data_IF_069120190588
#
_entry.id   IF_069120190588
#
_cell.length_a   1.000
_cell.length_b   1.000
_cell.length_c   1.000
_cell.angle_alpha   90.00
_cell.angle_beta   90.00
_cell.angle_gamma   90.00
#
_symmetry.space_group_name_H-M   'P 1'
#
loop_
_entity.id
_entity.type
_entity.pdbx_description
1 polymer ?
#
# COMPACT_ATOMS: atom_id res chain seq x y z
N UNK A 1 18.38 6.08 10.14
CA UNK A 1 18.07 6.15 8.69
C UNK A 1 16.77 6.16 8.19
N UNK A 2 16.50 6.92 7.19
CA UNK A 2 14.84 6.57 6.22
C UNK A 2 15.56 5.44 5.23
N UNK A 3 14.00 4.76 5.44
CA UNK A 3 14.16 3.67 4.14
C UNK A 3 12.88 3.74 3.72
N UNK A 4 12.97 3.24 1.82
CA UNK A 4 11.10 3.12 1.47
C UNK A 4 11.33 1.62 1.48
N UNK A 5 10.03 1.13 1.70
CA UNK A 5 9.51 0.04 1.70
C UNK A 5 8.20 -0.36 0.76
N UNK A 6 8.77 -1.36 -0.21
CA UNK A 6 8.01 -1.55 -1.64
C UNK A 6 7.13 -2.63 -1.14
N UNK A 7 5.78 -2.58 -0.74
CA UNK A 7 4.89 -3.82 -0.70
C UNK A 7 3.83 -4.26 -1.41
N UNK A 8 3.83 -5.22 -2.00
CA UNK A 8 2.33 -5.51 -2.87
C UNK A 8 1.86 -7.20 -2.46
N UNK A 9 0.81 -6.41 -1.95
CA UNK A 9 0.01 -7.58 -1.33
C UNK A 9 -1.07 -8.23 -1.99
N UNK A 10 -1.66 -9.59 -2.25
CA UNK A 10 -2.61 -10.35 -3.39
C UNK A 10 -3.27 -11.02 -1.74
N UNK A 11 -4.35 -11.28 -2.28
CA UNK A 11 -5.70 -11.91 -1.71
C UNK A 11 -6.87 -11.33 -1.69
N UNK A 12 -7.89 -11.37 -0.83
CA UNK A 12 -9.23 -10.36 -0.80
C UNK A 12 -8.67 -9.70 -0.05
N UNK A 13 -8.50 -8.65 -0.96
CA UNK A 13 -8.10 -7.27 0.02
C UNK A 13 -9.09 -5.91 -0.76
N UNK A 14 -9.49 -6.23 -1.54
CA UNK A 14 -10.56 -5.12 -2.66
C UNK A 14 -11.57 -5.46 -2.02
N UNK A 15 -12.13 -4.33 -1.34
CA UNK A 15 -13.38 -4.19 -1.09
C UNK A 15 -13.99 -4.52 0.27
N UNK A 16 -12.81 -4.42 1.60
CA UNK A 16 -12.72 -5.28 2.63
C UNK A 16 -12.57 -4.36 3.79
N UNK A 17 -12.56 -2.50 3.28
CA UNK A 17 -11.81 -1.91 4.41
C UNK A 17 -10.49 -1.30 4.10
N UNK A 18 -9.50 -2.75 3.48
CA UNK A 18 -8.14 -2.65 3.18
C UNK A 18 -7.14 -1.22 3.25
N UNK A 19 -7.25 -0.82 2.24
CA UNK A 19 -6.79 0.52 2.21
C UNK A 19 -6.77 1.77 3.21
N UNK A 20 -8.39 1.71 3.71
CA UNK A 20 -8.25 2.87 5.11
C UNK A 20 -7.85 2.13 6.44
N UNK A 21 -8.09 0.57 6.35
CA UNK A 21 -6.63 -0.16 6.92
C UNK A 21 -5.43 0.50 7.09
N UNK A 22 -4.68 0.46 6.01
CA UNK A 22 -2.89 0.87 5.92
C UNK A 22 -3.35 2.11 5.99
N UNK A 23 -4.27 3.10 5.83
CA UNK A 23 -3.93 4.47 5.86
C UNK A 23 -3.77 4.76 7.55
N UNK A 24 -4.96 4.49 8.16
CA UNK A 24 -4.67 4.57 9.82
C UNK A 24 -3.37 3.72 10.54
N UNK A 25 -3.26 2.58 9.82
CA UNK A 25 -2.14 2.04 10.39
C UNK A 25 -0.37 3.02 10.20
N UNK A 26 -0.42 3.25 9.03
CA UNK A 26 0.48 4.05 8.40
C UNK A 26 0.71 5.40 8.99
N UNK A 27 -0.32 6.25 9.74
CA UNK A 27 -0.59 7.17 10.50
C UNK A 27 0.03 6.99 11.33
N UNK A 28 -0.16 6.25 12.06
CA UNK A 28 -0.44 5.98 13.95
C UNK A 28 1.28 5.15 13.78
N UNK A 29 2.06 5.02 12.38
CA UNK A 29 3.40 4.96 12.95
C UNK A 29 4.29 5.67 12.25
N UNK A 30 3.66 6.74 11.81
CA UNK A 30 4.28 8.17 11.33
C UNK A 30 5.09 7.80 9.77
N UNK A 31 4.60 6.89 9.02
CA UNK A 31 5.06 6.63 7.61
C UNK A 31 4.34 7.15 7.27
N UNK A 32 5.19 7.67 5.99
CA UNK A 32 4.78 8.89 4.89
C UNK A 32 4.81 7.57 3.28
N UNK A 33 4.27 7.97 2.48
CA UNK A 33 3.96 7.11 0.93
C UNK A 33 2.33 7.34 0.60
N UNK A 34 2.20 6.06 0.42
CA UNK A 34 0.67 5.60 -0.42
C UNK A 34 0.60 4.05 -0.07
N UNK A 35 -0.76 4.19 -0.64
CA UNK A 35 -1.37 2.34 -1.11
C UNK A 35 -2.26 3.34 -1.79
N UNK A 36 -2.38 2.11 -2.75
CA UNK A 36 -3.43 2.21 -3.97
C UNK A 36 -3.04 0.32 -4.61
N UNK A 37 -4.63 0.45 -5.30
CA UNK A 37 -5.26 -0.78 -5.47
C UNK A 37 -4.75 -0.80 -7.00
N UNK A 38 -4.68 -2.00 -7.63
CA UNK A 38 -4.34 -2.25 -8.85
C UNK A 38 -4.80 -3.79 -9.20
N UNK A 39 -4.38 -3.99 -10.69
CA UNK A 39 -5.18 -5.50 -10.93
C UNK A 39 -4.10 -6.50 -10.03
N UNK A 40 -2.85 -6.83 -9.84
CA UNK A 40 -1.90 -6.92 -9.21
C UNK A 40 -2.42 -6.89 -7.89
N UNK A 41 -3.41 -6.39 -7.34
CA UNK A 41 -2.96 -6.76 -5.75
C UNK A 41 -3.75 -5.18 -5.38
N UNK A 42 -2.92 -4.87 -3.92
CA UNK A 42 -2.38 -3.44 -3.11
C UNK A 42 -1.12 -3.42 -3.47
N UNK A 43 -0.75 -2.28 -3.90
CA UNK A 43 0.37 -2.00 -3.76
C UNK A 43 0.93 -0.81 -2.33
N UNK A 44 1.54 -0.88 -1.56
CA UNK A 44 2.26 0.15 -0.85
C UNK A 44 3.20 0.67 -0.53
N UNK A 45 3.60 2.17 -0.64
CA UNK A 45 4.82 2.29 -0.45
C UNK A 45 5.35 3.45 0.82
N UNK A 46 6.18 2.89 2.03
CA UNK A 46 6.16 3.69 2.79
C UNK A 46 7.85 4.12 3.38
N UNK A 47 7.89 5.06 3.38
CA UNK A 47 9.15 5.89 4.12
C UNK A 47 9.35 6.03 5.69
N UNK A 48 10.40 5.13 6.28
CA UNK A 48 10.43 5.82 7.34
C UNK A 48 11.26 4.96 8.24
N UNK A 49 11.76 5.03 9.46
CA UNK A 49 13.03 4.23 9.89
C UNK A 49 13.06 2.78 10.03
N UNK A 50 14.12 1.71 9.59
CA UNK A 50 13.30 0.84 8.92
C UNK A 50 12.93 -0.13 10.05
N UNK A 51 13.04 -0.06 11.39
CA UNK A 51 12.42 -0.51 12.93
C UNK A 51 10.54 -0.27 12.74
N UNK A 52 10.48 0.62 12.42
CA UNK A 52 9.04 1.39 11.84
C UNK A 52 8.00 0.81 10.69
N UNK A 53 9.15 0.27 9.63
CA UNK A 53 8.47 -0.23 8.54
C UNK A 53 8.22 -1.42 8.83
N UNK A 54 9.15 -2.39 9.59
CA UNK A 54 9.36 -3.56 10.44
C UNK A 54 7.82 -3.80 11.00
N UNK A 55 7.66 -3.13 11.87
CA UNK A 55 6.51 -3.14 12.23
C UNK A 55 4.71 -2.96 11.56
N UNK A 56 5.42 -2.25 10.59
CA UNK A 56 4.43 -1.65 9.76
C UNK A 56 3.92 -3.54 9.00
N UNK A 57 4.78 -3.70 8.20
CA UNK A 57 4.97 -5.59 7.60
C UNK A 57 4.09 -6.19 9.20
N UNK A 58 4.76 -6.17 10.18
CA UNK A 58 4.03 -7.39 11.27
C UNK A 58 2.54 -6.93 11.46
N UNK A 59 2.00 -5.44 11.27
CA UNK A 59 0.70 -5.17 11.91
C UNK A 59 0.18 -5.28 11.28
N UNK A 60 0.37 -5.05 10.01
CA UNK A 60 -0.51 -5.80 8.33
C UNK A 60 -1.05 -7.05 8.67
N UNK A 61 -0.20 -8.07 9.06
CA UNK A 61 -0.44 -9.17 8.98
C UNK A 61 -1.48 -9.74 10.20
N UNK A 62 -0.82 -8.91 11.25
CA UNK A 62 -1.60 -9.20 12.57
C UNK A 62 -2.97 -8.91 12.95
N UNK A 63 -3.27 -7.15 12.55
CA UNK A 63 -4.02 -6.40 12.42
C UNK A 63 -5.00 -5.98 11.49
N UNK A 64 -5.22 -7.06 10.26
CA UNK A 64 -5.82 -6.82 8.93
C UNK A 64 -7.09 -6.89 9.12
N UNK A 65 -8.46 -6.75 8.71
CA UNK A 65 -9.61 -6.69 8.40
C UNK A 65 -10.01 -8.04 8.77
N UNK A 66 -11.34 -8.29 9.50
CA UNK A 66 -11.61 -9.49 9.58
C UNK A 66 -11.85 -10.24 8.38
N UNK A 67 -12.40 -9.70 7.30
CA UNK A 67 -12.72 -10.16 6.19
C UNK A 67 -11.76 -10.12 5.35
N UNK A 68 -10.63 -9.51 5.36
CA UNK A 68 -9.49 -9.67 4.68
C UNK A 68 -8.48 -10.84 4.35
N UNK A 69 -8.52 -11.51 3.52
CA UNK A 69 -6.96 -12.53 3.47
C UNK A 69 -6.12 -12.54 2.33
N UNK A 70 -4.99 -12.40 3.21
CA UNK A 70 -4.00 -12.33 2.58
C UNK A 70 -3.03 -13.43 1.93
N UNK A 71 -3.12 -13.47 0.56
CA UNK A 71 -2.56 -14.88 0.02
C UNK A 71 -0.84 -14.71 0.14
N UNK A 72 -0.52 -13.40 -0.43
CA UNK A 72 0.82 -13.57 -0.54
C UNK A 72 1.58 -11.82 -0.07
N UNK A 73 2.22 -11.82 0.93
CA UNK A 73 2.88 -10.64 0.62
C UNK A 73 4.14 -10.22 0.69
N UNK A 74 4.97 -9.32 -0.65
CA UNK A 74 5.94 -9.54 -0.86
C UNK A 74 6.42 -8.11 -1.24
N UNK A 75 7.55 -7.90 -0.33
CA UNK A 75 8.18 -6.03 0.07
C UNK A 75 9.85 -6.31 -0.43
N UNK A 76 10.51 -5.20 -0.48
CA UNK A 76 11.64 -5.04 -0.56
C UNK A 76 11.69 -3.46 -0.20
N UNK A 77 13.05 -3.23 0.57
CA UNK A 77 13.52 -2.48 0.61
C UNK A 77 14.49 -1.42 0.03
N UNK A 78 14.05 0.00 -0.54
CA UNK A 78 14.64 0.92 -1.51
C UNK A 78 15.22 1.92 -0.94
N UNK A 79 16.09 2.63 -1.75
CA UNK A 79 16.13 4.33 -1.49
C UNK A 79 15.24 5.00 -1.16
N UNK A 80 15.63 5.96 -0.08
CA UNK A 80 14.06 7.07 -0.04
C UNK A 80 13.65 7.94 -1.19
N UNK A 81 12.54 7.81 -1.31
CA UNK A 81 11.98 9.19 -2.17
C UNK A 81 11.89 10.38 -2.04
N UNK A 82 11.38 10.60 -0.79
CA UNK A 82 10.73 11.70 0.16
C UNK A 82 9.48 11.97 0.15
N UNK A 83 8.83 10.95 0.05
CA UNK A 83 7.30 11.30 0.44
C UNK A 83 7.21 12.50 1.87
N UNK A 84 6.43 13.35 1.66
CA UNK A 84 5.81 14.25 2.28
C UNK A 84 4.44 14.33 3.10
N UNK A 85 3.76 12.71 2.91
CA UNK A 85 2.71 12.30 3.55
C UNK A 85 2.24 10.82 3.12
N UNK A 86 1.41 10.64 3.99
CA UNK A 86 0.80 9.30 3.56
C UNK A 86 -0.37 9.47 3.04
N UNK A 87 -0.88 8.84 1.88
CA UNK A 87 -1.98 9.00 0.91
C UNK A 87 -2.62 7.54 0.52
N UNK A 88 -3.86 7.79 0.31
CA UNK A 88 -4.90 6.70 -0.22
C UNK A 88 -4.95 6.88 -1.52
N UNK A 89 -4.35 6.68 -2.57
CA UNK A 89 -4.32 6.51 -4.24
C UNK A 89 -5.80 6.05 -4.61
N UNK A 90 -5.93 6.41 -5.90
CA UNK A 90 -7.44 5.77 -6.94
C UNK A 90 -6.19 4.71 -7.54
N UNK A 91 -7.02 3.93 -8.15
CA UNK A 91 -6.74 2.39 -8.81
C UNK A 91 -6.30 2.89 -10.02
N UNK A 92 -5.13 2.62 -10.04
CA UNK A 92 -4.47 2.50 -11.37
C UNK A 92 -5.09 2.35 -12.71
N UNK A 93 -5.89 1.18 -12.50
CA UNK A 93 -6.84 1.10 -13.60
C UNK A 93 -7.52 1.81 -14.21
N UNK A 94 -7.97 2.20 -13.05
CA UNK A 94 -8.96 3.49 -13.46
C UNK A 94 -8.15 4.99 -14.44
N UNK A 95 -7.12 5.25 -14.13
CA UNK A 95 -6.75 5.68 -15.06
C UNK A 95 -5.94 5.22 -16.50
N UNK A 96 -5.43 4.24 -16.17
CA UNK A 96 -5.05 3.68 -17.90
C UNK A 96 -6.70 3.72 -18.79
N UNK A 97 -7.54 2.83 -17.72
CA UNK A 97 -8.58 2.57 -19.37
C UNK A 97 -9.06 4.20 -19.36
N UNK A 98 -9.10 5.30 -18.23
CA UNK A 98 -9.23 6.22 -19.12
C UNK A 98 -8.48 6.75 -20.18
N UNK A 99 -7.44 6.30 -20.82
CA UNK A 99 -6.41 6.84 -21.42
C UNK A 99 -6.43 5.88 -22.87
N UNK A 100 -6.41 4.74 -22.42
CA UNK A 100 -6.63 3.82 -23.37
C UNK A 100 -8.18 3.71 -24.13
N UNK A 101 -9.03 3.75 -23.18
CA UNK A 101 -10.54 3.46 -24.12
C UNK A 101 -11.04 4.87 -24.75
N UNK A 102 -10.13 5.43 -24.16
CA UNK A 102 -10.19 6.37 -24.86
C UNK A 102 -9.72 6.16 -25.39
N UNK A 103 -8.75 5.84 -25.84
CA UNK A 103 -8.16 5.49 -26.33
C UNK A 103 -8.75 4.43 -26.67
N UNK A 104 -9.61 4.57 -26.56
CA UNK A 104 -9.14 4.12 -26.92
C UNK A 104 -9.75 3.78 -26.87
N UNK A 105 -10.18 3.89 -26.37
CA UNK A 105 -9.71 3.86 -25.76
C UNK A 105 -9.96 3.98 -25.62
#
# INVERSE_FOLDING_TARGET
>A
MKKRLSILIKGAVQGVGFRPFIYRLAKKLHLNGYVINSNSGVTIEAESAEENLREFITKIETEKPPHAKIISLEYSFLDPSGFSSFEIRQSEDNGEISALIFANR
#
